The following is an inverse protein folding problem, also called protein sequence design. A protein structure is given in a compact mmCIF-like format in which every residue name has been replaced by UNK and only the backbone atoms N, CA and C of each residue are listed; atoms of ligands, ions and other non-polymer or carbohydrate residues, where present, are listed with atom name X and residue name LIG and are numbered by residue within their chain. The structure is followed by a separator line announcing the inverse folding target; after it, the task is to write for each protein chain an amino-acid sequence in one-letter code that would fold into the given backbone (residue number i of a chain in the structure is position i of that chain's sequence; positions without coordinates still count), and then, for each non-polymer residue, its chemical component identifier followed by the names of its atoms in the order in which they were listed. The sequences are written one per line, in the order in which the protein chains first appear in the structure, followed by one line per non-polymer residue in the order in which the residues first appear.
data_IF_759755697397
#
_entry.id   IF_759755697397
#
_cell.length_a   1.000
_cell.length_b   1.000
_cell.length_c   1.000
_cell.angle_alpha   90.00
_cell.angle_beta   90.00
_cell.angle_gamma   90.00
#
_symmetry.space_group_name_H-M   'P 1'
#
loop_
_entity.id
_entity.type
_entity.pdbx_description
1 polymer ?
#
# COMPACT_ATOMS: atom_id res chain seq x y z
N UNK A 1 9.53 -31.67 -5.14
CA UNK A 1 9.42 -30.26 -4.85
C UNK A 1 10.74 -29.82 -4.27
N UNK A 2 11.14 -28.14 -4.74
CA UNK A 2 12.37 -27.73 -3.88
C UNK A 2 12.23 -27.54 -2.71
N UNK A 3 13.49 -28.01 -2.19
CA UNK A 3 13.85 -27.73 -0.73
C UNK A 3 14.07 -26.44 -0.63
N UNK A 4 14.12 -25.94 -1.08
CA UNK A 4 14.86 -24.17 -1.41
C UNK A 4 14.44 -23.33 -2.42
N UNK A 5 14.23 -22.20 -2.35
CA UNK A 5 14.06 -21.29 -2.96
C UNK A 5 15.28 -20.77 -3.34
N UNK A 6 15.26 -20.47 -4.50
CA UNK A 6 16.10 -19.51 -5.66
C UNK A 6 15.68 -18.65 -6.22
N UNK A 7 16.48 -16.84 -6.05
CA UNK A 7 15.86 -15.39 -6.30
C UNK A 7 16.96 -14.88 -6.77
N UNK A 8 17.16 -14.05 -7.40
CA UNK A 8 18.27 -12.96 -7.72
C UNK A 8 19.90 -13.51 -7.43
N UNK A 9 19.88 -14.84 -7.69
CA UNK A 9 21.01 -15.45 -6.87
C UNK A 9 21.19 -15.99 -5.54
N UNK A 10 20.45 -15.44 -5.02
CA UNK A 10 20.23 -16.06 -3.88
C UNK A 10 19.30 -17.87 -3.63
N UNK A 11 20.05 -18.20 -2.78
CA UNK A 11 19.47 -19.81 -1.96
C UNK A 11 18.80 -19.86 -0.81
N UNK A 12 17.70 -19.80 -0.15
CA UNK A 12 17.32 -20.16 1.07
C UNK A 12 16.43 -21.57 1.07
N UNK A 13 17.77 -22.09 2.23
CA UNK A 13 17.23 -23.49 2.05
C UNK A 13 15.24 -23.80 3.41
N UNK A 14 14.99 -24.44 3.33
CA UNK A 14 13.53 -24.63 3.94
C UNK A 14 13.71 -24.65 5.07
N UNK A 15 12.99 -23.82 5.94
CA UNK A 15 13.11 -23.89 7.56
C UNK A 15 13.98 -22.92 8.02
N UNK A 16 14.49 -21.77 7.15
CA UNK A 16 15.76 -20.63 7.56
C UNK A 16 14.63 -19.71 6.95
N UNK A 17 15.29 -18.50 7.75
CA UNK A 17 15.55 -17.11 7.54
C UNK A 17 16.78 -16.44 6.90
N UNK A 18 16.49 -15.76 5.96
CA UNK A 18 17.91 -14.73 4.95
C UNK A 18 17.12 -13.42 5.77
N UNK A 19 17.67 -12.45 6.10
CA UNK A 19 17.79 -11.12 5.93
C UNK A 19 18.90 -10.69 5.02
N UNK A 20 19.15 -9.88 4.01
CA UNK A 20 20.22 -9.20 3.59
C UNK A 20 19.70 -8.31 2.71
N UNK A 21 20.50 -7.53 1.82
CA UNK A 21 20.85 -6.53 0.87
C UNK A 21 20.81 -7.17 -0.04
N UNK A 22 19.43 -6.85 -1.41
CA UNK A 22 19.53 -7.21 -2.54
C UNK A 22 19.93 -6.28 -3.56
N UNK A 23 20.93 -6.13 -4.21
CA UNK A 23 21.86 -5.22 -4.82
C UNK A 23 20.94 -4.75 -6.18
N UNK A 24 20.25 -3.70 -6.27
CA UNK A 24 19.88 -3.12 -7.78
C UNK A 24 21.05 -3.34 -8.99
N UNK A 25 20.78 -4.16 -9.89
CA UNK A 25 21.98 -4.19 -10.93
C UNK A 25 22.27 -2.71 -11.57
N UNK A 26 23.71 -2.42 -11.79
CA UNK A 26 24.08 -1.34 -12.44
C UNK A 26 24.24 0.13 -11.68
N UNK A 27 23.89 -0.31 -10.35
CA UNK A 27 23.47 0.50 -9.41
C UNK A 27 24.64 0.71 -8.48
N UNK A 28 24.69 1.71 -7.12
CA UNK A 28 25.17 1.24 -5.65
C UNK A 28 24.10 1.19 -4.75
N UNK A 29 22.73 1.16 -5.21
CA UNK A 29 21.55 1.10 -4.50
C UNK A 29 21.32 -0.40 -3.69
N UNK A 30 21.23 -1.09 -2.55
CA UNK A 30 20.72 -2.19 -2.05
C UNK A 30 19.07 -2.48 -1.61
N UNK A 31 18.33 -2.89 -1.72
CA UNK A 31 17.04 -2.93 -1.18
C UNK A 31 17.20 -4.10 -0.07
N UNK A 32 16.72 -3.69 1.55
CA UNK A 32 16.73 -4.32 2.43
C UNK A 32 15.68 -5.44 2.17
N UNK A 33 16.32 -6.77 2.47
CA UNK A 33 14.93 -8.03 1.92
C UNK A 33 15.05 -9.03 3.20
N UNK A 34 14.39 -9.47 3.42
CA UNK A 34 13.95 -10.73 4.74
C UNK A 34 12.77 -11.43 3.54
N UNK A 35 13.57 -12.76 3.88
CA UNK A 35 12.96 -14.29 3.33
C UNK A 35 12.87 -15.06 4.54
N UNK A 36 11.78 -15.89 4.59
CA UNK A 36 11.83 -16.47 5.57
C UNK A 36 10.84 -17.99 4.77
N UNK A 37 11.69 -18.80 4.89
CA UNK A 37 11.38 -20.20 3.93
C UNK A 37 10.85 -21.16 5.02
N UNK A 38 9.60 -21.19 5.24
CA UNK A 38 8.96 -22.28 5.93
C UNK A 38 9.49 -23.54 6.11
N UNK A 39 9.10 -24.51 7.39
CA UNK A 39 9.46 -25.71 7.09
C UNK A 39 8.52 -26.73 6.63
N UNK A 40 7.23 -25.47 5.73
CA UNK A 40 6.49 -26.80 4.68
C UNK A 40 6.04 -26.21 3.68
N UNK A 41 5.78 -26.84 3.01
CA UNK A 41 5.73 -25.84 1.46
C UNK A 41 4.22 -25.69 1.43
N UNK A 42 4.11 -24.63 0.77
CA UNK A 42 2.94 -23.74 0.97
C UNK A 42 3.12 -23.16 -0.23
N UNK A 43 2.13 -21.45 -0.28
CA UNK A 43 2.09 -20.61 -0.81
C UNK A 43 3.47 -19.61 -0.55
N UNK A 44 3.67 -18.75 -1.70
CA UNK A 44 4.66 -17.53 -1.61
C UNK A 44 3.57 -16.45 -1.28
N UNK A 45 4.10 -15.76 0.07
CA UNK A 45 3.17 -14.14 -0.03
C UNK A 45 4.35 -13.16 -0.38
N UNK A 46 4.62 -12.18 -1.34
CA UNK A 46 5.33 -11.26 -1.69
C UNK A 46 4.54 -9.87 -0.66
N UNK A 47 5.41 -9.12 -0.11
CA UNK A 47 5.15 -8.16 0.54
C UNK A 47 6.26 -6.78 0.53
N UNK A 48 5.95 -5.54 -0.55
CA UNK A 48 6.81 -4.81 -0.35
C UNK A 48 6.25 -3.56 0.83
N UNK A 49 6.82 -2.89 1.35
CA UNK A 49 6.89 -1.82 1.92
C UNK A 49 7.87 -0.64 1.51
N UNK A 50 7.05 0.50 1.74
CA UNK A 50 8.28 1.96 1.77
C UNK A 50 8.68 2.22 -0.23
N UNK A 51 7.47 1.70 -0.63
CA UNK A 51 7.72 2.19 -2.72
C UNK A 51 7.56 3.57 -2.84
N UNK A 52 6.56 4.02 -1.76
CA UNK A 52 6.97 5.14 -1.06
C UNK A 52 8.00 5.48 0.09
N UNK A 53 8.91 6.28 -0.04
CA UNK A 53 9.98 6.22 1.17
C UNK A 53 9.34 6.75 2.53
N UNK A 54 8.66 7.81 2.55
CA UNK A 54 7.97 8.91 3.24
C UNK A 54 7.08 7.90 4.24
N UNK A 55 6.43 6.37 4.06
CA UNK A 55 5.14 6.01 4.42
C UNK A 55 5.71 5.27 5.52
N UNK A 56 5.91 5.61 6.55
CA UNK A 56 6.54 4.80 7.42
C UNK A 56 5.65 3.97 8.36
N UNK A 57 4.93 3.49 8.90
CA UNK A 57 3.87 2.38 9.74
C UNK A 57 4.46 1.09 8.97
N UNK A 58 4.00 0.99 7.84
CA UNK A 58 4.03 -0.17 6.77
C UNK A 58 5.66 -0.65 6.72
N UNK A 59 6.46 0.01 6.29
CA UNK A 59 8.00 -0.12 6.48
C UNK A 59 8.13 -0.68 7.88
N UNK A 60 7.89 0.14 9.44
CA UNK A 60 7.97 -0.26 10.63
C UNK A 60 7.77 -1.99 10.75
N UNK A 61 6.56 -1.28 10.32
CA UNK A 61 5.42 -3.74 10.69
C UNK A 61 6.61 -4.65 9.54
N UNK A 62 6.82 -4.28 8.92
CA UNK A 62 7.44 -5.11 8.16
C UNK A 62 8.70 -5.40 8.84
N UNK A 63 9.06 -4.12 8.63
CA UNK A 63 11.00 -4.64 9.46
C UNK A 63 10.65 -5.91 11.18
N UNK A 64 9.48 -4.95 11.53
CA UNK A 64 9.33 -6.11 12.89
C UNK A 64 8.91 -7.41 12.48
N UNK A 65 7.72 -7.44 11.46
CA UNK A 65 7.28 -9.17 11.30
C UNK A 65 8.59 -9.84 10.66
N UNK A 66 9.29 -9.16 10.17
CA UNK A 66 10.93 -9.98 9.47
C UNK A 66 11.57 -9.99 10.90
N UNK A 67 11.77 -9.66 11.66
CA UNK A 67 12.66 -9.72 13.05
C UNK A 67 11.92 -11.17 13.43
N UNK A 68 10.56 -10.84 13.55
CA UNK A 68 9.78 -11.68 14.68
C UNK A 68 8.77 -13.04 14.68
N UNK A 69 8.47 -13.03 13.35
CA UNK A 69 8.28 -14.42 12.77
C UNK A 69 9.48 -15.12 12.57
N UNK A 70 9.36 -16.56 12.78
CA UNK A 70 10.36 -17.33 12.86
C UNK A 70 9.78 -18.64 11.41
N UNK A 71 10.52 -19.46 11.03
CA UNK A 71 10.42 -20.21 10.10
C UNK A 71 9.55 -21.40 10.60
N UNK A 72 9.50 -22.16 11.43
CA UNK A 72 8.36 -22.78 12.27
C UNK A 72 6.92 -22.60 11.86
N UNK A 73 7.08 -21.39 12.20
CA UNK A 73 5.40 -20.83 12.05
C UNK A 73 4.89 -20.59 10.54
N UNK A 74 6.28 -21.06 9.72
CA UNK A 74 5.30 -19.88 8.47
C UNK A 74 4.84 -21.53 7.75
N UNK A 75 4.36 -21.79 6.81
CA UNK A 75 3.91 -22.28 5.92
C UNK A 75 4.02 -22.08 4.33
N UNK A 76 4.93 -22.31 3.81
CA UNK A 76 5.27 -21.56 1.80
C UNK A 76 6.50 -20.45 2.71
N UNK A 77 6.00 -19.61 1.33
CA UNK A 77 7.41 -18.26 1.82
C UNK A 77 6.95 -17.19 1.99
N UNK A 78 7.77 -16.50 3.06
CA UNK A 78 7.20 -15.13 3.00
C UNK A 78 8.72 -13.90 2.63
N UNK A 79 8.41 -13.52 1.86
CA UNK A 79 9.37 -12.44 1.57
C UNK A 79 8.60 -10.84 1.34
N UNK A 80 10.39 -10.18 2.28
CA UNK A 80 9.56 -8.87 2.65
C UNK A 80 10.42 -8.27 1.93
N UNK A 81 10.13 -6.77 1.14
CA UNK A 81 11.28 -6.09 0.71
C UNK A 81 11.05 -4.33 1.79
N UNK A 82 11.30 -3.76 2.71
CA UNK A 82 11.40 -2.74 3.79
C UNK A 82 12.43 -2.07 4.00
N UNK A 83 12.66 -0.84 3.92
CA UNK A 83 11.93 -0.21 2.54
C UNK A 83 12.67 -0.31 1.48
N UNK A 84 11.81 -0.44 0.25
CA UNK A 84 11.95 -0.58 -1.31
C UNK A 84 12.88 0.94 -2.18
N UNK A 85 11.65 1.64 -1.72
CA UNK A 85 12.53 3.26 -1.59
C UNK A 85 13.83 3.54 -0.95
N UNK A 86 14.46 3.03 -0.80
CA UNK A 86 15.51 3.26 0.54
C UNK A 86 16.01 4.50 0.66
N UNK A 87 16.78 5.12 -0.69
CA UNK A 87 16.91 7.02 -0.80
C UNK A 87 16.17 7.45 -0.32
N UNK A 88 14.76 7.54 -0.65
CA UNK A 88 13.32 8.44 -0.75
C UNK A 88 13.40 7.98 1.05
N UNK A 89 13.12 6.90 2.02
CA UNK A 89 13.39 7.12 3.16
C UNK A 89 14.52 7.40 3.57
N UNK A 90 15.38 7.19 3.25
CA UNK A 90 16.39 8.40 4.30
C UNK A 90 16.33 9.78 3.92
N UNK A 91 16.08 10.05 2.72
CA UNK A 91 16.08 11.27 2.21
C UNK A 91 14.94 12.37 3.05
N UNK A 92 14.01 11.28 3.47
CA UNK A 92 12.53 11.61 3.96
C UNK A 92 11.93 12.62 2.91
N UNK A 93 11.79 11.79 1.44
CA UNK A 93 10.81 12.08 0.67
C UNK A 93 10.12 11.42 -0.03
N UNK A 94 8.79 11.91 0.40
CA UNK A 94 7.26 11.50 0.00
C UNK A 94 7.20 10.40 -0.30
N UNK A 95 7.05 10.46 -2.47
CA UNK A 95 6.52 9.45 -3.15
C UNK A 95 7.79 9.45 -4.43
N UNK A 96 8.77 10.26 -4.64
CA UNK A 96 9.59 9.92 -5.36
C UNK A 96 11.27 9.33 -5.20
N UNK A 97 11.93 9.03 -6.02
CA UNK A 97 13.44 8.15 -6.03
C UNK A 97 13.99 9.20 -5.91
N UNK A 98 14.81 10.13 -5.04
CA UNK A 98 15.53 11.18 -4.86
C UNK A 98 16.35 11.60 -6.39
N UNK A 99 17.08 10.20 -6.90
CA UNK A 99 17.91 10.30 -7.79
C UNK A 99 17.81 10.67 -9.41
N UNK A 100 16.45 10.12 -9.73
CA UNK A 100 15.63 10.36 -10.70
C UNK A 100 14.53 11.01 -10.78
N UNK A 101 13.93 11.39 -9.10
CA UNK A 101 12.68 12.32 -9.36
C UNK A 101 11.08 11.47 -9.54
N UNK A 102 11.28 10.22 -10.49
CA UNK A 102 9.94 9.72 -10.16
C UNK A 102 9.44 8.95 -9.35
N UNK A 103 8.23 8.88 -9.37
CA UNK A 103 7.03 8.26 -8.62
C UNK A 103 7.39 6.73 -9.01
N UNK A 104 8.22 5.79 -7.96
CA UNK A 104 8.19 4.70 -8.55
C UNK A 104 6.95 4.05 -8.08
N UNK A 105 6.32 4.20 -7.28
CA UNK A 105 4.48 3.40 -8.30
C UNK A 105 3.71 4.18 -9.12
N UNK A 106 4.81 4.72 -10.34
CA UNK A 106 4.35 4.82 -11.75
C UNK A 106 4.98 4.46 -12.91
N UNK A 107 6.03 3.58 -12.42
CA UNK A 107 6.81 2.91 -13.46
C UNK A 107 7.09 1.38 -13.66
N UNK A 108 6.03 0.95 -13.18
CA UNK A 108 5.85 -0.36 -13.01
C UNK A 108 5.10 -0.95 -14.30
N UNK A 109 5.55 -1.99 -15.21
CA UNK A 109 7.11 -2.78 -14.94
C UNK A 109 7.89 -2.39 -14.36
N UNK A 110 8.38 -1.61 -14.94
CA UNK A 110 10.20 -0.77 -14.78
C UNK A 110 10.90 -1.32 -16.37
N UNK A 111 11.80 -0.74 -16.41
CA UNK A 111 13.21 -1.00 -16.97
C UNK A 111 14.64 -1.24 -16.87
N UNK A 112 14.86 -2.13 -16.84
CA UNK A 112 16.35 -2.40 -16.63
C UNK A 112 17.95 -1.71 -16.74
N UNK A 113 17.31 -0.86 -17.89
CA UNK A 113 18.28 0.25 -18.59
C UNK A 113 18.13 1.71 -18.63
N UNK A 114 17.05 1.99 -17.52
CA UNK A 114 16.68 3.35 -17.96
C UNK A 114 16.70 3.84 -16.38
N UNK A 115 16.08 4.40 -15.66
CA UNK A 115 16.38 5.33 -14.05
C UNK A 115 16.69 4.23 -12.80
N UNK A 116 16.99 4.46 -11.85
CA UNK A 116 16.84 3.95 -10.45
C UNK A 116 15.50 3.12 -10.35
N UNK A 117 14.92 4.22 -10.06
CA UNK A 117 12.78 3.91 -10.54
C UNK A 117 12.66 2.67 -11.32
N UNK A 118 13.02 3.40 -12.18
CA UNK A 118 12.38 1.85 -13.57
C UNK A 118 13.55 0.50 -13.02
N UNK A 119 14.76 0.40 -12.99
CA UNK A 119 15.51 -0.37 -12.34
C UNK A 119 15.31 -1.52 -11.05
N UNK A 120 14.61 -0.44 -10.28
CA UNK A 120 13.98 -0.76 -9.00
C UNK A 120 12.60 -1.90 -9.51
N UNK A 121 11.60 -1.03 -9.64
CA UNK A 121 9.91 -1.61 -10.69
C UNK A 121 10.59 -2.88 -10.84
N UNK A 122 11.67 -2.88 -12.11
CA UNK A 122 11.70 -4.19 -13.34
C UNK A 122 12.54 -4.92 -12.42
N UNK A 123 13.26 -5.06 -11.28
CA UNK A 123 13.47 -5.94 -10.36
C UNK A 123 12.47 -6.65 -9.64
N UNK A 124 11.86 -6.34 -9.24
CA UNK A 124 10.49 -6.71 -8.51
C UNK A 124 9.82 -7.23 -9.45
N UNK A 125 9.33 -6.97 -10.55
CA UNK A 125 8.38 -7.45 -11.35
C UNK A 125 8.54 -8.33 -12.04
N UNK A 126 9.81 -8.40 -12.78
CA UNK A 126 10.55 -9.41 -12.96
C UNK A 126 10.44 -10.88 -12.48
N UNK A 127 11.13 -10.61 -11.19
CA UNK A 127 12.32 -11.35 -10.58
C UNK A 127 11.20 -12.10 -9.36
N UNK A 128 10.31 -11.22 -8.58
CA UNK A 128 9.74 -11.50 -7.63
C UNK A 128 8.08 -11.73 -7.70
N UNK A 129 7.44 -10.84 -8.85
CA UNK A 129 6.08 -11.29 -9.21
C UNK A 129 5.72 -13.17 -9.83
N UNK A 130 6.56 -13.57 -10.69
CA UNK A 130 6.16 -14.83 -10.99
C UNK A 130 6.68 -15.76 -10.05
N UNK A 131 7.56 -15.10 -8.89
CA UNK A 131 7.41 -16.98 -8.10
C UNK A 131 6.18 -16.69 -6.80
N UNK A 132 5.32 -15.07 -6.44
CA UNK A 132 4.17 -15.14 -5.72
C UNK A 132 2.76 -15.61 -6.03
N UNK A 133 2.16 -16.24 -4.72
CA UNK A 133 1.44 -16.75 -5.08
C UNK A 133 0.00 -15.49 -4.89
N UNK A 134 0.49 -14.89 -4.21
CA UNK A 134 0.19 -13.16 -3.82
C UNK A 134 0.52 -12.28 -3.04
N UNK A 135 0.52 -11.22 -3.56
CA UNK A 135 1.21 -9.70 -3.27
C UNK A 135 0.30 -8.76 -2.11
N UNK A 136 1.44 -8.01 -1.54
CA UNK A 136 0.48 -7.08 -0.50
C UNK A 136 1.69 -6.06 -0.81
N UNK A 137 1.08 -4.63 -1.02
CA UNK A 137 1.70 -3.49 -1.06
C UNK A 137 1.22 -2.78 0.08
N UNK A 138 2.27 -2.41 1.04
CA UNK A 138 1.91 -1.67 2.17
C UNK A 138 2.40 -0.11 1.75
N UNK A 139 1.26 0.41 2.22
CA UNK A 139 1.59 2.22 2.09
C UNK A 139 0.70 3.00 3.20
N UNK A 140 0.96 3.91 2.92
CA UNK A 140 0.41 5.34 3.94
C UNK A 140 0.43 6.36 3.19
N UNK A 141 -0.80 6.64 4.03
CA UNK A 141 -0.45 8.75 3.99
C UNK A 141 0.56 9.15 3.97
N UNK A 142 1.30 9.94 2.96
CA UNK A 142 2.29 10.75 3.01
C UNK A 142 2.46 11.78 4.20
N UNK A 143 3.14 12.69 3.82
CA UNK A 143 3.70 14.02 5.14
C UNK A 143 2.46 15.24 4.24
N UNK A 144 1.83 14.91 3.52
CA UNK A 144 0.31 15.46 3.11
C UNK A 144 -0.48 15.10 3.16
N UNK A 145 -1.09 13.80 3.77
CA UNK A 145 -2.48 12.91 3.35
C UNK A 145 -2.45 12.44 4.67
N UNK A 146 -3.96 12.92 5.05
CA UNK A 146 -4.33 12.48 6.67
C UNK A 146 -5.25 11.27 5.99
N UNK A 147 -5.22 10.31 6.18
CA UNK A 147 -6.05 8.81 5.55
C UNK A 147 -6.95 8.22 6.94
N UNK A 148 -8.03 7.88 6.88
CA UNK A 148 -8.46 6.87 7.47
C UNK A 148 -8.03 4.90 6.69
N UNK A 149 -7.98 4.24 7.66
CA UNK A 149 -7.17 3.17 6.88
C UNK A 149 -8.07 1.79 6.08
N UNK A 150 -8.20 2.04 4.92
CA UNK A 150 -8.45 1.63 4.14
C UNK A 150 -8.01 0.42 3.14
N UNK A 151 -8.07 -0.16 1.98
CA UNK A 151 -7.44 -1.29 1.13
C UNK A 151 -7.98 -1.27 -0.49
N UNK A 152 -7.29 -0.57 -1.27
CA UNK A 152 -7.76 -1.34 -2.19
C UNK A 152 -7.19 -2.81 -2.90
N UNK A 153 -8.44 -3.15 -3.98
CA UNK A 153 -8.23 -4.32 -4.49
C UNK A 153 -8.42 -3.83 -5.91
N UNK A 154 -7.70 -5.24 -6.72
CA UNK A 154 -7.87 -4.63 -8.17
C UNK A 154 -8.95 -4.89 -9.01
N UNK A 155 -9.78 -3.79 -9.68
CA UNK A 155 -11.14 -4.03 -10.56
C UNK A 155 -10.58 -4.36 -11.69
N UNK A 156 -9.47 -4.46 -12.48
CA UNK A 156 -9.05 -4.99 -14.05
C UNK A 156 -8.80 -5.84 -14.58
N UNK A 157 -8.22 -6.96 -13.81
CA UNK A 157 -7.90 -8.18 -13.59
C UNK A 157 -8.76 -8.94 -14.05
N UNK A 158 -8.60 -10.31 -14.70
CA UNK A 158 -9.82 -11.51 -14.50
C UNK A 158 -10.56 -11.58 -13.25
N UNK A 159 -12.08 -11.94 -13.52
CA UNK A 159 -13.03 -12.05 -12.29
C UNK A 159 -12.26 -13.26 -11.03
N UNK A 160 -11.49 -13.85 -11.61
CA UNK A 160 -10.85 -14.84 -10.55
C UNK A 160 -10.29 -14.19 -10.03
N UNK A 161 -9.09 -13.11 -10.22
CA UNK A 161 -8.07 -12.26 -9.62
C UNK A 161 -8.78 -11.61 -8.82
N UNK A 162 -9.32 -10.75 -9.41
CA UNK A 162 -10.55 -9.87 -8.42
C UNK A 162 -10.93 -10.10 -6.90
N UNK A 163 -11.65 -11.55 -7.25
CA UNK A 163 -11.99 -12.83 -6.06
C UNK A 163 -11.20 -12.65 -5.46
N UNK A 164 -10.27 -13.09 -5.85
CA UNK A 164 -8.92 -13.75 -4.71
C UNK A 164 -8.51 -12.57 -3.84
N UNK A 165 -8.33 -11.40 -4.91
CA UNK A 165 -7.58 -9.85 -4.15
C UNK A 165 -8.58 -9.48 -3.10
N UNK A 166 -10.06 -9.05 -3.45
CA UNK A 166 -11.46 -8.60 -2.79
C UNK A 166 -11.52 -10.09 -1.27
N UNK A 167 -11.07 -11.10 -1.64
CA UNK A 167 -11.44 -12.20 -0.50
C UNK A 167 -10.00 -12.06 0.37
N UNK A 168 -8.97 -11.66 0.42
CA UNK A 168 -8.10 -11.23 1.27
C UNK A 168 -7.72 -9.82 1.48
N UNK A 169 -8.45 -8.66 0.60
CA UNK A 169 -8.70 -8.02 1.41
C UNK A 169 -9.74 -7.60 2.38
N UNK A 170 -10.73 -8.85 2.57
CA UNK A 170 -12.15 -8.26 3.55
C UNK A 170 -11.85 -9.31 4.67
N UNK A 171 -10.30 -9.84 5.40
CA UNK A 171 -9.60 -9.86 6.27
C UNK A 171 -8.94 -8.97 7.10
N UNK A 172 -8.56 -7.89 6.71
CA UNK A 172 -8.19 -6.95 6.96
C UNK A 172 -9.20 -6.02 8.32
N UNK A 173 -9.04 -6.09 9.41
CA UNK A 173 -9.30 -4.78 10.49
C UNK A 173 -9.43 -3.80 9.91
N UNK A 174 -10.39 -3.18 9.55
CA UNK A 174 -10.90 -2.48 8.81
C UNK A 174 -12.14 -1.83 7.89
N UNK A 175 -12.77 -0.76 8.04
CA UNK A 175 -13.81 -0.28 7.68
C UNK A 175 -13.96 -0.19 6.06
N UNK A 176 -13.17 -0.06 5.54
CA UNK A 176 -13.54 0.42 4.04
C UNK A 176 -12.32 -0.44 3.09
N UNK A 177 -12.82 -0.44 1.65
CA UNK A 177 -12.09 -1.39 0.88
C UNK A 177 -12.26 -0.82 -0.29
N UNK A 178 -11.75 -0.02 -1.58
CA UNK A 178 -11.93 0.08 -2.01
C UNK A 178 -11.29 -0.76 -4.07
N UNK A 179 -12.44 -0.64 -5.15
CA UNK A 179 -12.46 -1.33 -5.96
C UNK A 179 -11.82 -0.52 -7.16
N UNK A 180 -10.54 -0.43 -7.45
CA UNK A 180 -9.31 0.34 -7.99
C UNK A 180 -9.85 -0.48 -9.75
N UNK A 181 -10.06 0.82 -9.94
CA UNK A 181 -9.92 0.95 -11.84
C UNK A 181 -8.50 1.08 -12.36
N UNK A 182 -7.64 1.64 -11.58
CA UNK A 182 -6.15 1.77 -11.93
C UNK A 182 -5.64 1.16 -12.46
N UNK A 183 -4.45 1.66 -13.97
CA UNK A 183 -4.20 0.26 -14.31
C UNK A 183 -2.26 0.27 -14.17
N UNK A 184 -2.62 1.21 -13.28
CA UNK A 184 -0.46 1.44 -13.59
C UNK A 184 -0.40 1.39 -11.46
N UNK A 185 0.82 1.69 -11.00
CA UNK A 185 1.40 1.06 -9.82
C UNK A 185 1.58 -0.74 -9.16
N UNK A 186 2.11 -0.84 -8.64
CA UNK A 186 2.70 -2.03 -8.52
C UNK A 186 1.46 -3.39 -8.24
N UNK A 187 1.19 -3.50 -7.27
CA UNK A 187 -0.19 -3.75 -7.28
C UNK A 187 -1.07 -3.86 -8.63
N UNK A 188 -1.68 -2.91 -9.29
CA UNK A 188 -2.31 -2.88 -10.49
C UNK A 188 -1.42 -3.98 -11.20
N UNK A 189 -0.34 -3.40 -11.79
CA UNK A 189 0.49 -4.16 -12.67
C UNK A 189 0.38 -5.54 -12.61
N UNK A 190 0.64 -6.05 -11.05
CA UNK A 190 1.14 -7.77 -10.52
C UNK A 190 -0.60 -8.07 -11.09
N UNK A 191 -1.42 -7.74 -10.56
CA UNK A 191 -3.02 -8.14 -11.06
C UNK A 191 -3.09 -8.35 -12.21
N UNK A 192 -3.09 -7.26 -13.40
CA UNK A 192 -2.99 -7.60 -14.50
C UNK A 192 -1.79 -8.78 -15.04
N UNK A 193 -0.85 -9.05 -14.49
CA UNK A 193 0.57 -9.67 -15.10
C UNK A 193 -0.49 -12.01 -14.63
N UNK A 194 -1.49 -11.76 -13.75
CA UNK A 194 -2.36 -12.83 -12.80
C UNK A 194 -1.90 -13.04 -11.63
N UNK A 195 -1.38 -12.31 -11.17
CA UNK A 195 -1.14 -11.81 -9.71
C UNK A 195 -2.00 -11.13 -8.83
N UNK A 196 -2.44 -12.14 -8.05
CA UNK A 196 -4.06 -11.33 -7.09
C UNK A 196 -2.95 -10.91 -6.14
N UNK A 197 -3.28 -9.55 -5.75
CA UNK A 197 -2.86 -8.51 -4.57
C UNK A 197 -3.27 -7.38 -4.45
N UNK A 198 -3.39 -6.56 -3.13
CA UNK A 198 -3.57 -5.57 -2.53
C UNK A 198 -2.70 -4.56 -2.45
N UNK A 199 -3.60 -3.30 -2.50
CA UNK A 199 -2.74 -2.35 -1.61
C UNK A 199 -3.06 -1.82 -0.06
N UNK A 200 -2.64 -1.68 0.74
CA UNK A 200 -2.93 -1.20 2.40
C UNK A 200 -2.65 -0.04 2.43
N UNK A 201 -3.55 1.00 2.74
CA UNK A 201 -3.48 2.18 3.46
C UNK A 201 -4.07 2.64 5.20
N UNK A 202 -2.55 2.72 5.50
CA UNK A 202 -2.96 3.26 7.06
C UNK A 202 -1.75 3.69 7.74
N UNK A 203 -2.60 5.04 8.39
CA UNK A 203 -1.65 6.08 8.90
C UNK A 203 -1.48 6.89 7.73
N UNK A 204 -0.78 7.82 8.47
CA UNK A 204 -0.37 9.34 6.97
C UNK A 204 0.13 10.52 7.71
N UNK A 205 0.55 11.66 7.38
CA UNK A 205 0.43 13.18 7.63
C UNK A 205 2.07 12.52 8.44
N UNK A 206 2.99 12.01 7.38
CA UNK A 206 4.50 11.53 8.11
C UNK A 206 4.80 11.32 9.28
N UNK A 207 3.75 10.43 10.29
CA UNK A 207 3.69 9.97 10.92
C UNK A 207 3.67 8.23 11.12
N UNK A 208 4.53 8.02 12.22
CA UNK A 208 5.07 6.40 12.15
C UNK A 208 4.71 6.18 14.23
N UNK A 209 3.14 6.19 14.16
CA UNK A 209 1.93 5.87 15.51
C UNK A 209 2.26 4.87 15.39
N UNK A 210 2.64 4.12 17.29
CA UNK A 210 2.65 2.60 17.43
C UNK A 210 1.47 1.83 16.77
N UNK A 211 0.20 2.27 17.06
CA UNK A 211 -0.50 2.08 16.67
C UNK A 211 -1.03 1.50 15.64
N UNK A 212 -0.57 2.07 14.35
CA UNK A 212 -0.54 2.20 13.29
C UNK A 212 0.09 0.56 13.00
N UNK A 213 1.50 0.78 13.16
CA UNK A 213 2.68 -0.46 13.27
C UNK A 213 1.81 -1.62 13.53
N UNK A 214 1.53 -1.65 14.67
CA UNK A 214 0.60 -3.20 14.96
C UNK A 214 -0.21 -3.51 14.51
N UNK A 215 -1.55 -2.55 14.45
CA UNK A 215 -2.64 -2.81 13.04
C UNK A 215 -2.11 -3.46 12.12
N UNK A 216 -1.23 -3.15 11.49
CA UNK A 216 -0.16 -3.59 9.84
C UNK A 216 -0.06 -4.82 10.29
N UNK A 217 0.49 -5.12 11.79
CA UNK A 217 1.72 -6.45 11.98
C UNK A 217 -0.06 -7.67 12.06
N UNK A 218 -1.00 -6.53 12.68
CA UNK A 218 -2.40 -7.74 12.66
C UNK A 218 -2.83 -7.73 11.63
N UNK A 219 -2.80 -7.08 10.55
CA UNK A 219 -3.61 -7.53 9.16
C UNK A 219 -2.31 -8.60 8.61
N UNK A 220 -1.28 -7.88 8.46
CA UNK A 220 -0.30 -9.47 7.86
C UNK A 220 -0.46 -10.66 8.48
N UNK A 221 -0.52 -10.77 9.59
CA UNK A 221 -1.06 -11.95 10.19
C UNK A 221 -2.57 -12.41 9.95
N UNK A 222 -3.36 -11.80 9.58
CA UNK A 222 -4.46 -12.18 9.15
C UNK A 222 -4.48 -12.34 8.00
N UNK A 223 -3.69 -11.84 6.73
CA UNK A 223 -3.61 -12.57 5.44
C UNK A 223 -2.99 -13.79 5.93
N UNK A 224 -1.80 -13.62 6.16
CA UNK A 224 -1.15 -15.04 6.71
C UNK A 224 -1.96 -16.38 7.02
N UNK A 225 -2.71 -16.08 7.80
CA UNK A 225 -4.10 -16.75 8.12
C UNK A 225 -4.52 -17.27 7.02
N UNK A 226 -5.13 -16.05 6.01
CA UNK A 226 -6.32 -16.48 5.36
C UNK A 226 -5.63 -17.27 4.19
N UNK A 227 -4.23 -17.26 3.86
CA UNK A 227 -3.45 -18.03 3.16
C UNK A 227 -2.88 -18.93 3.31
N UNK A 228 -3.57 -19.84 4.55
CA UNK A 228 -3.10 -20.91 5.12
C UNK A 228 -1.92 -21.03 5.25
N UNK A 229 -0.79 -19.86 5.73
CA UNK A 229 0.33 -19.82 5.79
C UNK A 229 0.98 -19.73 7.16
N UNK A 230 0.27 -19.16 8.33
CA UNK A 230 0.43 -18.97 9.59
C UNK A 230 -0.34 -19.87 10.46
N UNK A 231 0.35 -20.52 11.50
CA UNK A 231 0.06 -21.34 12.51
C UNK A 231 -0.51 -20.91 13.40
N UNK A 232 -0.20 -19.45 14.23
CA UNK A 232 -0.14 -19.14 15.74
C UNK A 232 -1.26 -18.42 14.99
N UNK A 233 -2.15 -18.31 16.73
CA UNK A 233 -3.08 -17.47 17.14
C UNK A 233 -3.24 -15.89 16.49
N UNK A 234 -4.15 -15.53 15.85
CA UNK A 234 -4.23 -13.94 15.39
C UNK A 234 -5.16 -12.97 16.28
N UNK A 235 -5.36 -12.06 16.54
CA UNK A 235 -6.19 -11.30 17.00
C UNK A 235 -7.55 -11.23 16.47
N UNK A 236 -8.68 -11.12 16.69
CA UNK A 236 -9.79 -11.14 15.84
C UNK A 236 -9.82 -9.55 16.00
N UNK A 237 -10.50 -9.84 14.87
CA UNK A 237 -11.32 -8.40 14.42
C UNK A 237 -12.20 -7.68 14.44
N UNK A 238 -12.06 -6.40 14.67
CA UNK A 238 -13.34 -5.40 14.85
C UNK A 238 -14.26 -5.09 14.13
N UNK A 239 -13.53 -5.02 12.59
CA UNK A 239 -14.47 -4.55 11.64
C UNK A 239 -14.03 -5.48 10.33
N UNK A 240 -15.04 -5.75 9.29
CA UNK A 240 -15.29 -6.11 8.28
C UNK A 240 -15.09 -5.44 6.92
N UNK A 241 -14.43 -4.97 5.94
CA UNK A 241 -14.20 -4.09 5.42
C UNK A 241 -15.54 -3.87 4.39
N UNK A 242 -16.19 -2.69 4.42
CA UNK A 242 -16.89 -2.17 3.49
C UNK A 242 -16.58 -1.69 1.87
N UNK A 243 -17.16 -1.78 0.83
CA UNK A 243 -17.10 -1.38 -0.67
C UNK A 243 -17.56 0.03 -0.33
N UNK A 244 -16.25 0.79 -0.78
CA UNK A 244 -16.66 2.20 -0.99
C UNK A 244 -16.41 2.54 -2.89
N UNK A 245 -17.24 3.31 -3.53
CA UNK A 245 -17.70 3.25 -4.49
C UNK A 245 -17.57 4.84 -4.83
N UNK A 246 -17.54 4.72 -6.39
CA UNK A 246 -17.62 5.95 -7.30
C UNK A 246 -17.00 7.03 -6.37
N UNK A 247 -15.54 6.60 -6.67
CA UNK A 247 -14.88 7.55 -6.01
C UNK A 247 -14.28 8.73 -6.57
N UNK A 248 -14.24 9.96 -5.79
CA UNK A 248 -14.20 11.49 -6.06
C UNK A 248 -12.80 11.64 -5.62
N UNK A 249 -11.85 12.38 -6.31
CA UNK A 249 -10.91 13.09 -5.70
C UNK A 249 -11.01 14.62 -6.19
N UNK A 250 -10.89 15.96 -5.09
CA UNK A 250 -10.68 16.65 -5.28
C UNK A 250 -9.43 17.63 -5.49
N UNK A 251 -9.30 17.84 -6.74
CA UNK A 251 -8.07 18.92 -6.96
C UNK A 251 -8.53 20.05 -6.63
N UNK A 252 -7.18 21.05 -5.98
CA UNK A 252 -6.85 22.45 -6.23
C UNK A 252 -7.24 22.96 -7.35
N UNK A 253 -8.31 23.82 -7.86
CA UNK A 253 -8.56 24.14 -8.48
C UNK A 253 -7.21 25.28 -8.80
N UNK A 254 -6.98 26.10 -7.93
CA UNK A 254 -6.03 27.25 -7.73
C UNK A 254 -5.23 27.26 -6.60
N UNK A 255 -3.88 27.97 -6.75
CA UNK A 255 -2.64 28.09 -5.91
C UNK A 255 -3.09 28.50 -4.75
N UNK A 256 -3.01 28.38 -3.34
CA UNK A 256 -3.53 29.09 -2.33
C UNK A 256 -3.13 27.90 -1.17
N UNK A 257 -3.93 28.46 0.14
CA UNK A 257 -4.15 28.13 1.25
C UNK A 257 -5.52 27.16 1.55
N UNK A 258 -5.25 25.92 1.51
CA UNK A 258 -6.28 24.99 2.00
C UNK A 258 -6.73 25.06 3.62
N UNK A 259 -8.14 25.38 3.68
CA UNK A 259 -8.97 25.63 4.83
C UNK A 259 -10.00 24.66 4.72
N UNK A 260 -9.81 23.30 5.92
CA UNK A 260 -10.60 22.41 5.54
C UNK A 260 -11.79 22.44 7.15
N UNK A 261 -12.57 21.91 6.73
CA UNK A 261 -13.45 21.52 8.22
C UNK A 261 -13.84 20.31 8.49
N UNK A 262 -13.24 18.79 7.62
CA UNK A 262 -13.55 18.04 7.61
C UNK A 262 -12.06 16.97 8.47
N UNK A 263 -12.50 15.81 8.65
CA UNK A 263 -11.30 14.73 8.53
C UNK A 263 -11.64 13.39 8.20
N UNK A 264 -10.46 12.96 7.72
CA UNK A 264 -10.74 11.23 7.40
C UNK A 264 -11.30 10.28 7.88
N UNK A 265 -12.03 9.65 7.49
CA UNK A 265 -13.52 8.99 8.17
C UNK A 265 -14.88 9.47 8.50
N UNK A 266 -14.97 11.31 8.28
CA UNK A 266 -16.00 12.07 8.66
C UNK A 266 -16.95 11.08 7.09
N UNK A 267 -18.26 11.22 7.42
CA UNK A 267 -19.59 10.78 6.59
C UNK A 267 -20.00 12.23 6.09
N UNK A 268 -19.87 12.50 4.61
CA UNK A 268 -20.60 14.14 4.21
C UNK A 268 -21.58 13.98 3.55
N UNK A 269 -22.76 14.73 3.53
CA UNK A 269 -24.09 15.27 2.78
C UNK A 269 -23.23 15.73 1.21
N UNK A 270 -24.43 15.47 0.45
CA UNK A 270 -23.87 16.22 -1.13
C UNK A 270 -24.34 17.65 -0.76
N UNK A 271 -23.11 18.78 -1.55
CA UNK A 271 -23.64 19.73 -1.16
C UNK A 271 -23.20 20.27 0.42
N UNK A 272 -23.01 19.52 1.09
CA UNK A 272 -22.01 19.97 2.75
C UNK A 272 -20.38 20.94 1.91
N UNK A 273 -20.19 21.46 2.63
CA UNK A 273 -19.04 22.36 2.49
C UNK A 273 -17.60 21.56 3.20
N UNK A 274 -17.03 21.23 2.25
CA UNK A 274 -15.22 20.45 3.10
C UNK A 274 -14.58 21.49 2.97
N UNK A 275 -14.00 22.48 2.38
CA UNK A 275 -13.75 23.36 2.61
C UNK A 275 -13.25 24.44 1.53
N UNK A 276 -12.29 25.12 2.06
CA UNK A 276 -12.04 27.00 0.72
C UNK A 276 -10.51 26.76 0.86
N UNK A 277 -10.24 27.61 -0.41
CA UNK A 277 -8.72 27.92 -0.74
C UNK A 277 -8.64 29.42 -0.72
N UNK A 278 -7.73 29.61 0.04
CA UNK A 278 -8.02 31.35 -0.16
C UNK A 278 -6.82 31.67 -0.86
N UNK A 279 -6.41 32.74 -0.93
CA UNK A 279 -5.01 33.70 -0.88
C UNK A 279 -4.37 33.54 0.40
N UNK A 280 -3.23 34.02 0.81
CA UNK A 280 -2.32 34.63 1.69
C UNK A 280 -3.09 35.71 2.57
N UNK A 281 -3.84 36.23 1.98
CA UNK A 281 -4.53 37.11 2.87
C UNK A 281 -6.22 37.01 3.21
N UNK A 282 -6.21 35.85 3.27
CA UNK A 282 -7.24 34.81 3.60
C UNK A 282 -8.54 35.76 2.60
N UNK A 283 -8.54 36.06 1.82
CA UNK A 283 -9.61 36.13 0.94
C UNK A 283 -10.19 34.86 0.18
N UNK A 284 -11.28 34.45 0.31
CA UNK A 284 -11.47 33.22 -0.53
C UNK A 284 -11.70 33.07 -1.68
N UNK A 285 -10.72 32.29 -2.50
CA UNK A 285 -10.95 31.90 -3.70
C UNK A 285 -11.79 30.86 -4.31
N UNK A 286 -11.58 29.82 -4.02
CA UNK A 286 -12.71 28.54 -4.36
C UNK A 286 -13.18 28.01 -3.22
N UNK A 287 -14.72 27.90 -3.09
CA UNK A 287 -15.61 26.79 -1.98
C UNK A 287 -15.88 25.53 -2.84
N UNK A 288 -15.19 24.30 -2.27
CA UNK A 288 -15.61 22.87 -1.86
C UNK A 288 -16.58 22.07 -1.45
N UNK A 289 -17.51 21.29 -2.18
CA UNK A 289 -18.66 20.83 -1.84
C UNK A 289 -18.60 19.62 -2.07
N UNK A 290 -19.45 19.26 -1.18
CA UNK A 290 -19.40 17.76 -1.66
C UNK A 290 -20.16 17.31 -2.77
N UNK A 291 -19.59 16.28 -3.84
CA UNK A 291 -20.43 16.16 -4.82
C UNK A 291 -21.54 15.22 -4.86
N UNK A 292 -21.24 14.55 -3.84
CA UNK A 292 -22.23 13.05 -3.85
C UNK A 292 -22.14 12.93 -1.56
N UNK A 293 -22.79 12.02 -1.29
CA UNK A 293 -22.90 12.06 -0.10
C UNK A 293 -22.09 10.48 0.13
N UNK A 294 -21.10 10.74 0.71
CA UNK A 294 -20.14 9.55 1.20
C UNK A 294 -19.35 9.87 2.38
N UNK A 295 -18.00 8.74 2.32
CA UNK A 295 -16.79 8.75 3.48
C UNK A 295 -15.83 9.25 3.05
N UNK A 296 -15.32 10.15 3.95
CA UNK A 296 -14.06 10.69 3.64
C UNK A 296 -12.82 9.92 3.83
N UNK A 297 -12.14 9.22 2.67
CA UNK A 297 -11.26 8.36 2.21
C UNK A 297 -9.53 9.07 2.94
N UNK A 298 -9.37 10.05 2.86
CA UNK A 298 -8.25 11.25 3.24
C UNK A 298 -8.47 12.79 2.71
N UNK A 299 -7.59 13.29 3.35
CA UNK A 299 -7.90 14.91 3.72
C UNK A 299 -6.27 15.10 3.55
N UNK A 300 -5.78 16.21 2.34
CA UNK A 300 -4.49 16.96 2.79
C UNK A 300 -4.78 18.01 3.53
N UNK A 301 -3.64 17.52 4.86
CA UNK A 301 -3.92 18.27 6.19
C UNK A 301 -2.91 19.94 5.66
N UNK A 302 -2.37 19.89 4.69
CA UNK A 302 -1.38 20.95 4.52
C UNK A 302 -1.65 22.37 4.08
N UNK A 303 -1.56 23.22 5.05
CA UNK A 303 -2.19 24.53 4.54
C UNK A 303 -1.97 25.20 3.39
N UNK A 304 -0.40 25.21 2.96
CA UNK A 304 -0.20 25.45 0.89
C UNK A 304 -0.86 24.10 0.20
N UNK A 305 -1.74 24.51 -0.62
CA UNK A 305 -1.90 23.66 -1.26
C UNK A 305 -1.99 24.25 -2.99
N UNK A 306 -0.62 23.89 -3.89
CA UNK A 306 -0.62 24.12 -5.18
C UNK A 306 -1.75 23.49 -6.09
N UNK A 307 -1.59 24.38 -7.13
CA UNK A 307 -2.85 23.51 -8.29
C UNK A 307 -3.14 22.97 -8.50
N UNK A 308 -3.87 21.70 -8.69
CA UNK A 308 -3.81 20.05 -8.85
C UNK A 308 -3.37 19.35 -7.99
N UNK A 309 -3.14 19.78 -6.36
CA UNK A 309 -2.83 19.27 -5.03
C UNK A 309 -4.03 18.44 -5.27
N UNK A 310 -4.06 17.12 -4.71
CA UNK A 310 -5.73 16.49 -4.37
C UNK A 310 -6.09 16.76 -2.91
N UNK A 311 -6.94 17.20 -2.28
CA UNK A 311 -6.93 18.01 -1.60
C UNK A 311 -8.16 17.06 -0.70
N UNK A 312 -8.80 16.59 -1.15
CA UNK A 312 -9.79 15.19 -0.43
C UNK A 312 -10.18 13.88 -1.24
N UNK A 313 -9.87 12.91 -0.84
CA UNK A 313 -10.60 11.83 -1.46
C UNK A 313 -11.88 10.92 -0.44
N UNK A 314 -12.89 10.63 -1.39
CA UNK A 314 -14.12 10.22 -0.69
C UNK A 314 -15.04 9.28 -1.60
N UNK A 315 -16.24 8.35 -1.80
CA UNK A 315 -16.60 7.87 -1.81
C UNK A 315 -17.67 7.55 -1.31
N UNK A 316 -18.98 6.85 -1.87
CA UNK A 316 -20.16 6.38 -1.69
C UNK A 316 -19.97 4.95 -1.01
N UNK A 317 -20.70 5.45 0.47
CA UNK A 317 -20.24 3.23 0.79
C UNK A 317 -21.58 2.30 0.17
N UNK A 318 -21.11 1.02 -0.25
CA UNK A 318 -21.85 0.07 -0.98
C UNK A 318 -22.86 -0.56 0.29
N UNK A 319 -24.14 -0.36 0.49
CA UNK A 319 -24.34 -1.08 1.13
C UNK A 319 -25.10 -2.49 0.81
N UNK A 320 -24.46 -3.17 2.18
CA UNK A 320 -24.35 -4.77 1.77
C UNK A 320 -25.86 -5.66 1.06
N UNK A 321 -25.28 -5.95 0.35
CA UNK A 321 -25.71 -7.08 -0.68
C UNK A 321 -25.83 -8.60 -0.13
N UNK A 322 -26.93 -9.37 0.52
CA UNK A 322 -27.10 -9.96 1.53
C UNK A 322 -26.80 -11.41 0.63
N UNK A 323 -26.05 -11.19 -0.33
CA UNK A 323 -25.03 -12.04 -1.43
C UNK A 323 -24.26 -12.69 -1.56
N UNK A 324 -23.12 -11.80 -0.22
CA UNK A 324 -21.26 -12.03 -0.50
C UNK A 324 -20.91 -12.74 0.16
#
# INVERSE_FOLDING_TARGET
MSETLNVCGLTIERGTKLRTYLPIPDTNVKIPLTIINGENDGPTLLITAGIHGGEYPGIAAAMELGRDIEPENVTGCLIMMHPVNIQGFWARREMIVPEDGKNLNRVFPGDPTVTLADKTAYLISNNFFPIADFYVDMHSGDIHESLHPYVYYPGQPTPEIEKKSRSVARVLDMEYMVRSLATGGAYNYAASTGLPSILIERGGAGLCLHEDIEAYKDDIRNILRKLKMFSLPVKPRHHSPRDVENLIYLEALETGCWLHHIHSGDFVEEGQVLGRITDVFGNTLTTYYAEQTGVILYVCPALASPKGTILVAYGTIKEFDDED
#
